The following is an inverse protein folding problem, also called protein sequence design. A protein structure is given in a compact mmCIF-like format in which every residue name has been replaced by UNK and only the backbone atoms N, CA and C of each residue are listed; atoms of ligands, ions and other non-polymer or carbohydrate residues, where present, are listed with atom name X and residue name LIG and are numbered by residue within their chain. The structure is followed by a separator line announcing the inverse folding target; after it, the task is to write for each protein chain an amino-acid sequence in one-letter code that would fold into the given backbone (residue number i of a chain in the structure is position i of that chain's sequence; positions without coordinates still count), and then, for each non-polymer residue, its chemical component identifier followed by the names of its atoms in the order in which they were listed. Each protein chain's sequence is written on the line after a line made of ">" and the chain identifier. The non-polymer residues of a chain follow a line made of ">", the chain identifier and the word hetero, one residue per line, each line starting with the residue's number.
data_IF_134353296645
#
_entry.id   IF_134353296645
#
_cell.length_a   1.000
_cell.length_b   1.000
_cell.length_c   1.000
_cell.angle_alpha   90.00
_cell.angle_beta   90.00
_cell.angle_gamma   90.00
#
_symmetry.space_group_name_H-M   'P 1'
#
loop_
_entity.id
_entity.type
_entity.pdbx_description
1 polymer ?
#
# COMPACT_ATOMS: atom_id res chain seq x y z
N UNK A 1 37.24 -19.01 -2.12
CA UNK A 1 36.74 -17.83 -2.69
C UNK A 1 35.47 -16.97 -2.42
N UNK A 2 36.03 -15.76 -2.14
CA UNK A 2 35.18 -14.26 -0.68
C UNK A 2 34.54 -14.03 -2.29
N UNK A 3 33.06 -13.80 -2.90
CA UNK A 3 32.51 -13.25 -3.57
C UNK A 3 32.89 -11.73 -3.38
N UNK A 4 33.26 -10.89 -4.69
CA UNK A 4 33.60 -9.34 -4.35
C UNK A 4 32.19 -8.78 -3.80
N UNK A 5 32.49 -8.14 -3.06
CA UNK A 5 31.24 -7.05 -2.26
C UNK A 5 30.57 -6.47 -3.63
N UNK A 6 29.51 -6.44 -3.97
CA UNK A 6 28.94 -5.89 -4.69
C UNK A 6 28.83 -4.83 -4.90
N UNK A 7 28.71 -3.28 -4.77
CA UNK A 7 28.56 -1.91 -4.87
C UNK A 7 27.24 -1.63 -4.89
N UNK A 8 26.64 -0.71 -3.16
CA UNK A 8 25.57 -1.29 -2.45
C UNK A 8 24.42 -0.83 -3.17
N UNK A 9 24.49 -0.09 -4.72
CA UNK A 9 23.78 0.72 -5.30
C UNK A 9 23.05 -0.90 -6.64
N UNK A 10 24.07 -1.53 -6.36
CA UNK A 10 23.30 -2.61 -7.10
C UNK A 10 22.78 -3.84 -6.54
N UNK A 11 23.48 -3.59 -4.74
CA UNK A 11 22.15 -4.64 -4.03
C UNK A 11 20.71 -4.60 -4.00
N UNK A 12 20.67 -3.22 -4.12
CA UNK A 12 19.48 -2.23 -3.79
C UNK A 12 18.74 -2.13 -4.95
N UNK A 13 18.95 -1.94 -6.37
CA UNK A 13 18.73 -2.47 -7.58
C UNK A 13 17.99 -4.25 -7.75
N UNK A 14 18.83 -4.70 -6.98
CA UNK A 14 18.40 -6.64 -7.22
C UNK A 14 17.25 -6.50 -6.59
N UNK A 15 17.06 -5.94 -5.15
CA UNK A 15 16.04 -6.16 -4.52
C UNK A 15 14.70 -5.64 -4.77
N UNK A 16 14.70 -4.52 -5.91
CA UNK A 16 14.08 -3.61 -6.39
C UNK A 16 13.43 -4.50 -7.90
N UNK A 17 14.48 -5.01 -8.41
CA UNK A 17 14.13 -5.86 -9.64
C UNK A 17 13.33 -7.55 -8.90
N UNK A 18 13.77 -7.98 -7.78
CA UNK A 18 12.68 -9.15 -7.05
C UNK A 18 11.41 -8.35 -7.16
N UNK A 19 11.64 -7.59 -6.14
CA UNK A 19 10.34 -6.59 -5.62
C UNK A 19 9.11 -6.81 -7.30
N UNK A 20 9.64 -6.07 -8.28
CA UNK A 20 8.75 -6.22 -9.58
C UNK A 20 8.71 -7.30 -10.21
N UNK A 21 9.13 -8.72 -10.02
CA UNK A 21 8.98 -9.63 -10.46
C UNK A 21 8.40 -10.25 -9.95
N UNK A 22 8.48 -10.33 -8.32
CA UNK A 22 7.28 -10.61 -7.61
C UNK A 22 5.63 -10.64 -7.72
N UNK A 23 5.73 -9.21 -8.11
CA UNK A 23 4.24 -8.15 -8.32
C UNK A 23 3.37 -8.60 -9.52
N UNK A 24 4.62 -9.15 -9.97
CA UNK A 24 4.14 -9.49 -11.74
C UNK A 24 3.72 -10.92 -11.53
N UNK A 25 4.14 -11.82 -10.78
CA UNK A 25 3.82 -13.12 -10.49
C UNK A 25 2.55 -12.92 -9.53
N UNK A 26 2.14 -11.85 -9.64
CA UNK A 26 0.80 -11.69 -8.02
C UNK A 26 1.10 -12.05 -6.58
N UNK A 27 2.73 -12.27 -6.34
CA UNK A 27 2.61 -12.39 -4.88
C UNK A 27 2.88 -10.51 -4.22
N UNK A 28 2.48 -10.01 -3.94
CA UNK A 28 2.49 -8.56 -3.38
C UNK A 28 3.17 -8.98 -2.12
N UNK A 29 2.83 -9.82 -0.93
CA UNK A 29 3.22 -9.73 0.36
C UNK A 29 4.76 -9.60 0.16
N UNK A 30 5.19 -11.06 -0.65
CA UNK A 30 6.75 -11.18 -0.53
C UNK A 30 7.63 -9.62 -1.36
N UNK A 31 6.62 -9.49 -2.61
CA UNK A 31 7.05 -8.31 -3.35
C UNK A 31 7.59 -7.02 -2.33
N UNK A 32 6.61 -6.78 -1.00
CA UNK A 32 6.74 -6.12 -0.46
C UNK A 32 7.72 -5.75 0.23
N UNK A 33 8.07 -7.03 0.76
CA UNK A 33 9.17 -7.32 1.91
C UNK A 33 10.78 -6.93 1.17
N UNK A 34 11.00 -7.59 -0.41
CA UNK A 34 11.72 -7.13 -1.18
C UNK A 34 11.93 -5.61 -1.12
N UNK A 35 11.05 -4.78 -1.46
CA UNK A 35 10.68 -3.19 -1.58
C UNK A 35 11.63 -2.41 -0.10
N UNK A 36 10.48 -3.06 1.11
CA UNK A 36 10.99 -2.76 2.35
C UNK A 36 12.54 -2.93 2.58
N UNK A 37 13.43 -4.23 2.33
CA UNK A 37 14.73 -4.61 2.41
C UNK A 37 15.64 -3.26 1.62
N UNK A 38 15.15 -2.75 0.57
CA UNK A 38 15.23 -2.19 -0.62
C UNK A 38 15.28 -1.15 -0.18
N UNK A 39 14.39 -0.47 0.61
CA UNK A 39 14.38 1.10 1.06
C UNK A 39 15.39 1.16 2.59
N UNK A 40 15.32 0.38 3.31
CA UNK A 40 16.02 0.29 4.51
C UNK A 40 17.68 0.41 4.17
N UNK A 41 18.23 -0.78 3.06
CA UNK A 41 19.94 -0.41 2.54
C UNK A 41 19.97 0.94 2.09
N UNK A 42 19.31 1.79 1.29
CA UNK A 42 19.09 2.94 1.03
C UNK A 42 19.15 3.73 1.67
N UNK A 43 18.29 4.06 2.68
CA UNK A 43 18.57 4.87 4.26
C UNK A 43 19.57 4.79 4.66
N UNK A 44 20.13 3.90 5.43
CA UNK A 44 21.42 3.35 5.50
C UNK A 44 22.81 4.02 4.79
N UNK A 45 22.62 3.62 3.35
CA UNK A 45 23.23 3.90 2.62
C UNK A 45 23.20 5.67 2.13
N UNK A 46 22.64 6.65 2.63
CA UNK A 46 21.50 7.70 1.80
C UNK A 46 22.41 7.83 0.92
N UNK A 47 21.50 7.21 -0.38
CA UNK A 47 21.08 7.17 -1.19
C UNK A 47 19.50 7.70 -1.93
N UNK A 48 19.47 8.86 -1.89
CA UNK A 48 18.24 9.43 -1.72
C UNK A 48 16.93 8.85 -2.89
N UNK A 49 17.60 9.03 -4.49
CA UNK A 49 17.60 8.13 -5.06
C UNK A 49 17.12 7.06 -5.39
N UNK A 50 17.63 5.90 -4.50
CA UNK A 50 17.31 4.92 -4.28
C UNK A 50 16.20 4.85 -3.38
N UNK A 51 16.04 5.48 -2.77
CA UNK A 51 15.20 5.39 -1.34
C UNK A 51 13.93 6.06 -2.29
N UNK A 52 13.68 7.11 -2.47
CA UNK A 52 12.63 8.11 -3.73
C UNK A 52 12.06 6.59 -4.48
N UNK A 53 13.20 5.77 -5.08
CA UNK A 53 12.46 4.63 -5.87
C UNK A 53 12.17 3.98 -5.45
N UNK A 54 12.66 3.44 -4.54
CA UNK A 54 12.20 1.88 -3.40
C UNK A 54 10.65 2.26 -2.80
N UNK A 55 10.42 3.69 -2.43
CA UNK A 55 9.24 4.19 -2.03
C UNK A 55 7.97 4.16 -3.07
N UNK A 56 8.55 4.22 -4.45
CA UNK A 56 7.56 4.17 -5.45
C UNK A 56 7.17 2.12 -5.12
N UNK A 57 8.00 1.29 -5.73
CA UNK A 57 8.25 0.25 -5.54
C UNK A 57 6.92 -0.64 -4.60
N UNK A 58 7.58 0.08 -3.30
CA UNK A 58 6.35 0.29 -1.72
C UNK A 58 5.26 0.52 -2.08
N UNK A 59 5.03 1.52 -2.58
CA UNK A 59 3.69 1.71 -3.00
C UNK A 59 2.87 1.08 -4.07
N UNK A 60 3.42 0.36 -4.78
CA UNK A 60 3.03 -0.31 -5.98
C UNK A 60 2.35 -2.02 -5.31
N UNK A 61 3.44 -2.36 -4.24
CA UNK A 61 2.90 -3.78 -3.89
C UNK A 61 1.82 -3.31 -2.58
N UNK A 62 2.06 -1.93 -2.04
CA UNK A 62 0.80 -1.72 -1.07
C UNK A 62 -0.87 -1.85 -1.69
N UNK A 63 -0.34 -0.92 -2.96
CA UNK A 63 -1.72 -1.10 -3.51
C UNK A 63 -2.46 -2.44 -4.34
N UNK A 64 -1.60 -3.61 -4.58
CA UNK A 64 -1.91 -4.62 -4.87
C UNK A 64 -2.28 -5.55 -3.55
N UNK A 65 -2.15 -4.80 -2.20
CA UNK A 65 -2.86 -5.69 -1.28
C UNK A 65 -4.07 -4.77 -0.55
N UNK A 66 -4.26 -4.05 -1.28
CA UNK A 66 -5.40 -2.95 -0.80
C UNK A 66 -5.03 -2.08 0.47
N UNK A 67 -4.17 -1.92 0.70
CA UNK A 67 -3.60 -1.14 1.99
C UNK A 67 -3.17 0.19 1.18
N UNK A 68 -4.83 0.91 0.74
CA UNK A 68 -4.85 2.27 0.00
C UNK A 68 -3.65 3.42 1.00
N UNK A 69 -4.17 3.80 2.02
CA UNK A 69 -3.59 4.90 3.24
C UNK A 69 -2.37 4.93 3.11
N UNK A 70 -1.30 3.62 3.43
CA UNK A 70 0.02 3.19 3.43
C UNK A 70 0.71 3.29 1.74
N UNK A 71 -0.21 2.96 0.42
CA UNK A 71 0.06 3.36 -0.51
C UNK A 71 0.42 4.93 -0.95
N UNK A 72 -0.44 5.46 -0.72
CA UNK A 72 -0.69 7.08 -0.90
C UNK A 72 0.44 7.59 -0.34
N UNK A 73 0.81 7.35 1.24
CA UNK A 73 1.88 8.02 1.86
C UNK A 73 3.76 7.50 1.32
N UNK A 74 3.56 6.12 0.90
CA UNK A 74 4.68 5.83 0.15
C UNK A 74 4.56 6.08 -1.32
N UNK A 75 4.01 6.54 -1.76
CA UNK A 75 3.59 7.74 -3.44
C UNK A 75 4.27 8.96 -2.97
N UNK A 76 3.71 9.88 -1.62
CA UNK A 76 4.24 11.08 -1.36
C UNK A 76 5.70 10.87 -1.21
N UNK A 77 6.00 9.83 -0.52
CA UNK A 77 7.58 9.91 -0.68
C UNK A 77 8.64 9.75 -1.52
N UNK A 78 7.78 8.77 -2.48
CA UNK A 78 8.55 8.76 -3.90
C UNK A 78 8.61 9.79 -4.38
N UNK A 79 7.73 10.98 -4.30
CA UNK A 79 7.94 11.80 -5.30
C UNK A 79 8.37 13.12 -4.83
N UNK A 80 9.41 13.00 -4.19
CA UNK A 80 10.47 13.57 -3.36
C UNK A 80 11.37 13.76 -4.26
N UNK A 81 11.35 12.82 -5.50
CA UNK A 81 12.64 13.06 -6.35
C UNK A 81 11.95 13.50 -7.90
N UNK A 82 11.95 14.63 -8.48
CA UNK A 82 11.22 15.25 -9.23
C UNK A 82 10.91 13.79 -11.13
N UNK A 83 11.95 13.08 -10.47
CA UNK A 83 11.94 12.09 -11.83
C UNK A 83 10.69 11.14 -11.42
N UNK A 84 9.40 11.15 -10.71
CA UNK A 84 9.05 9.91 -10.46
C UNK A 84 7.37 10.48 -9.95
N UNK A 85 7.38 12.44 -9.96
CA UNK A 85 6.36 12.91 -9.60
C UNK A 85 5.10 12.91 -10.27
N UNK A 86 5.45 12.74 -10.88
CA UNK A 86 4.05 12.50 -12.25
C UNK A 86 3.60 11.40 -11.85
N UNK A 87 4.06 10.31 -11.86
CA UNK A 87 3.36 8.55 -12.38
C UNK A 87 3.08 8.91 -10.45
N UNK A 88 3.86 9.40 -9.29
CA UNK A 88 3.52 8.80 -7.64
C UNK A 88 2.40 10.02 -7.97
N UNK A 89 1.89 10.95 -7.88
CA UNK A 89 1.11 11.76 -7.92
C UNK A 89 -0.36 10.75 -8.44
N UNK A 90 -0.56 10.66 -9.64
CA UNK A 90 -1.32 9.75 -10.35
C UNK A 90 -2.25 8.59 -9.58
N UNK A 91 -0.89 7.65 -8.85
CA UNK A 91 -1.41 7.04 -8.48
C UNK A 91 -1.36 7.02 -6.78
N UNK A 92 -0.99 8.17 -5.79
CA UNK A 92 -1.55 8.87 -5.04
C UNK A 92 -3.28 9.05 -5.25
N UNK A 93 -3.68 9.78 -6.07
CA UNK A 93 -4.52 10.18 -6.29
C UNK A 93 -5.63 9.45 -5.94
N UNK A 94 -5.42 7.81 -7.19
CA UNK A 94 -5.74 6.41 -7.25
C UNK A 94 -6.00 5.92 -5.57
N UNK A 95 -5.04 5.75 -4.87
CA UNK A 95 -5.26 5.56 -3.64
C UNK A 95 -6.54 5.77 -2.60
N UNK A 96 -5.99 7.53 -2.95
CA UNK A 96 -6.83 7.93 -1.91
C UNK A 96 -8.54 7.77 -2.50
N UNK A 97 -8.68 7.82 -3.62
CA UNK A 97 -10.17 7.51 -4.23
C UNK A 97 -10.27 6.38 -3.84
N UNK A 98 -10.09 5.49 -4.04
CA UNK A 98 -10.24 3.85 -3.21
C UNK A 98 -10.24 3.53 -1.52
N UNK A 99 -9.21 4.77 -0.95
CA UNK A 99 -10.02 4.59 0.70
C UNK A 99 -10.77 4.90 0.84
N UNK A 100 -11.24 6.10 0.06
CA UNK A 100 -12.60 6.81 0.18
C UNK A 100 -13.78 6.15 0.19
N UNK A 101 -13.68 4.90 -1.08
CA UNK A 101 -15.08 4.17 -1.37
C UNK A 101 -14.87 3.07 -0.69
N UNK A 102 -13.71 2.89 -0.11
CA UNK A 102 -14.04 1.45 1.12
C UNK A 102 -14.50 2.17 2.27
N UNK A 103 -14.06 3.10 2.61
CA UNK A 103 -14.91 4.10 3.79
C UNK A 103 -16.34 3.62 3.86
N UNK A 104 -16.56 4.24 2.58
CA UNK A 104 -18.53 4.47 2.26
C UNK A 104 -19.01 3.14 2.20
N UNK A 105 -18.18 1.77 2.21
CA UNK A 105 -18.82 0.76 1.90
C UNK A 105 -18.75 0.32 3.21
N UNK A 106 -17.91 0.53 4.25
CA UNK A 106 -17.75 -0.02 5.56
C UNK A 106 -18.88 0.92 6.20
N UNK A 107 -19.13 1.99 5.90
CA UNK A 107 -20.06 2.98 6.70
C UNK A 107 -21.77 2.57 5.92
N UNK A 108 -21.74 2.11 4.68
CA UNK A 108 -22.90 1.68 3.90
C UNK A 108 -23.31 0.18 4.66
N UNK A 109 -22.52 -0.97 4.98
CA UNK A 109 -22.74 -2.23 5.66
C UNK A 109 -23.09 -1.43 7.03
N UNK A 110 -22.81 -0.79 8.01
CA UNK A 110 -23.37 -0.18 9.19
C UNK A 110 -24.48 0.07 9.33
N UNK A 111 -24.76 0.89 8.39
CA UNK A 111 -26.10 1.83 8.11
C UNK A 111 -27.04 0.78 7.87
N UNK A 112 -26.94 -0.61 6.87
CA UNK A 112 -27.69 -1.31 6.79
C UNK A 112 -28.08 -2.35 8.18
N UNK A 113 -26.40 -2.63 9.20
CA UNK A 113 -26.92 -3.28 10.16
C UNK A 113 -27.60 -2.51 11.08
N UNK A 114 -27.62 -1.10 11.49
CA UNK A 114 -28.07 -0.53 12.36
C UNK A 114 -29.66 -0.53 11.47
N UNK A 115 -29.99 -0.47 10.41
CA UNK A 115 -31.57 -0.85 10.14
C UNK A 115 -32.07 -2.28 10.89
N UNK A 116 -31.29 -3.28 10.41
CA UNK A 116 -32.04 -4.66 10.67
C UNK A 116 -32.16 -4.35 12.54
N UNK A 117 -30.79 -4.04 13.17
CA UNK A 117 -31.32 -3.84 14.59
C UNK A 117 -32.43 -3.32 15.40
N UNK A 118 -32.68 -2.03 14.80
CA UNK A 118 -33.65 -1.13 15.02
C UNK A 118 -35.07 -1.80 14.38
N UNK A 119 -35.40 -2.75 13.28
CA UNK A 119 -36.26 -3.67 13.25
C UNK A 119 -36.64 -4.70 14.21
N UNK A 120 -35.55 -5.31 14.54
CA UNK A 120 -35.39 -6.14 15.41
C UNK A 120 -36.30 -6.07 16.68
N UNK A 121 -35.31 -5.05 17.11
CA UNK A 121 -36.02 -3.72 18.35
C UNK A 121 -37.69 -4.18 18.29
N UNK A 122 -38.12 -2.99 17.41
CA UNK A 122 -39.26 -2.78 17.11
C UNK A 122 -40.15 -4.18 17.20
N UNK A 123 -39.75 -5.09 16.52
CA UNK A 123 -41.07 -6.46 16.27
C UNK A 123 -40.55 -7.21 17.81
N UNK A 124 -39.67 -7.32 18.56
CA UNK A 124 -39.57 -7.39 20.16
C UNK A 124 -40.66 -6.91 20.94
N UNK A 125 -40.86 -5.71 21.01
CA UNK A 125 -41.67 -4.62 21.67
C UNK A 125 -43.05 -4.92 21.55
N UNK A 126 -43.49 -5.49 19.98
CA UNK A 126 -44.58 -5.73 19.33
C UNK A 126 -45.21 -6.77 20.06
N UNK A 127 -44.22 -8.15 20.16
CA UNK A 127 -44.46 -9.20 20.40
C UNK A 127 -44.89 -9.16 21.95
N UNK A 128 -44.89 -8.28 22.78
CA UNK A 128 -44.72 -7.79 24.33
C UNK A 128 -45.95 -7.27 25.05
N UNK A 129 -46.47 -6.88 23.34
CA UNK A 129 -48.23 -6.09 23.83
C UNK A 129 -49.68 -7.16 23.39
N UNK A 130 -49.60 -8.11 22.92
CA UNK A 130 -50.13 -9.13 22.99
C UNK A 130 -49.99 -10.00 23.93
#
# INVERSE_FOLDING_TARGET
>A
MAMPQQPIKYQINRQLLRSVSLLAVDEPTKALQHAEDALFTAVIADVFYLQSKSHLYRGMCLMKLGRWIEASWAFTRAASVCYWGGKAGELKMECEKMARIDNLKVISQFGSSLKVEAVAVAVEEVEKVE
#
